data_IF_896257429457
#
_entry.id   IF_896257429457
#
_cell.length_a   1.000
_cell.length_b   1.000
_cell.length_c   1.000
_cell.angle_alpha   90.00
_cell.angle_beta   90.00
_cell.angle_gamma   90.00
#
_symmetry.space_group_name_H-M   'P 1'
#
loop_
_entity.id
_entity.type
_entity.pdbx_description
1 polymer ?
#
# COMPACT_ATOMS: atom_id res chain seq x y z
N UNK A 1 57.10 -66.59 0.16
CA UNK A 1 55.99 -66.06 1.17
C UNK A 1 56.45 -65.02 2.05
N UNK A 2 58.50 -65.28 2.32
CA UNK A 2 58.91 -63.97 3.02
C UNK A 2 58.88 -62.59 2.15
N UNK A 3 59.00 -62.64 0.68
CA UNK A 3 59.26 -60.93 0.39
C UNK A 3 57.84 -60.60 0.04
N UNK A 4 56.77 -61.14 0.01
CA UNK A 4 55.46 -60.85 0.07
C UNK A 4 55.25 -59.76 1.25
N UNK A 5 55.18 -60.52 2.22
CA UNK A 5 55.08 -60.27 3.32
C UNK A 5 56.25 -58.90 3.80
N UNK A 6 57.34 -58.80 3.46
CA UNK A 6 57.96 -57.19 3.18
C UNK A 6 57.34 -56.25 2.71
N UNK A 7 57.47 -56.66 1.48
CA UNK A 7 56.14 -55.52 0.24
C UNK A 7 55.05 -55.18 1.32
N UNK A 8 54.10 -56.06 1.60
CA UNK A 8 53.15 -56.23 2.31
C UNK A 8 53.18 -54.75 3.18
N UNK A 9 54.31 -55.19 4.47
CA UNK A 9 54.13 -53.96 5.43
C UNK A 9 55.38 -53.04 5.28
N UNK A 10 55.77 -53.01 3.82
CA UNK A 10 56.24 -51.58 3.36
C UNK A 10 55.34 -50.70 3.03
N UNK A 11 54.08 -51.08 2.18
CA UNK A 11 53.25 -50.71 2.02
C UNK A 11 52.11 -50.34 2.98
N UNK A 12 52.22 -51.14 3.87
CA UNK A 12 51.07 -50.66 5.49
C UNK A 12 51.98 -50.04 6.14
N UNK A 13 52.97 -49.56 6.36
CA UNK A 13 54.01 -48.52 7.02
C UNK A 13 53.86 -47.04 6.16
N UNK A 14 53.63 -47.53 4.61
CA UNK A 14 53.96 -46.04 3.64
C UNK A 14 52.16 -45.73 4.22
N UNK A 15 51.05 -46.62 3.67
CA UNK A 15 49.67 -46.06 4.06
C UNK A 15 49.12 -45.75 5.92
N UNK A 16 49.87 -46.12 6.76
CA UNK A 16 49.72 -45.55 8.10
C UNK A 16 50.68 -44.38 8.12
N UNK A 17 51.79 -44.16 7.33
CA UNK A 17 52.67 -42.85 7.33
C UNK A 17 51.66 -41.64 6.63
N UNK A 18 50.92 -42.26 5.47
CA UNK A 18 50.12 -41.39 4.63
C UNK A 18 48.99 -41.25 5.59
N UNK A 19 48.63 -42.01 6.46
CA UNK A 19 47.01 -42.06 7.12
C UNK A 19 47.14 -40.83 8.18
N UNK A 20 48.55 -41.03 9.37
CA UNK A 20 49.38 -40.00 9.98
C UNK A 20 49.39 -38.57 9.49
N UNK A 21 49.90 -38.20 8.46
CA UNK A 21 50.21 -37.07 8.00
C UNK A 21 48.64 -36.42 7.60
N UNK A 22 47.60 -37.45 6.96
CA UNK A 22 46.19 -36.42 7.04
C UNK A 22 45.38 -36.15 7.78
N UNK A 23 45.47 -36.90 9.18
CA UNK A 23 44.98 -36.62 10.37
C UNK A 23 45.13 -34.96 10.94
N UNK A 24 46.21 -34.37 10.67
CA UNK A 24 46.92 -33.64 11.21
C UNK A 24 46.25 -32.00 10.84
N UNK A 25 44.88 -31.44 10.90
CA UNK A 25 44.53 -30.77 10.06
C UNK A 25 42.78 -30.36 10.11
N UNK A 26 42.68 -29.05 10.69
CA UNK A 26 41.56 -29.12 11.46
C UNK A 26 40.54 -28.65 10.23
N UNK A 27 39.80 -29.34 9.89
CA UNK A 27 38.17 -29.31 8.66
C UNK A 27 37.59 -28.30 8.85
N UNK A 28 37.71 -27.60 7.78
CA UNK A 28 37.10 -26.32 7.19
C UNK A 28 36.34 -26.21 5.70
N UNK A 29 36.29 -27.73 5.54
CA UNK A 29 35.09 -27.93 4.62
C UNK A 29 36.10 -27.66 3.35
N UNK A 30 35.91 -27.31 1.79
CA UNK A 30 36.60 -27.22 0.49
C UNK A 30 37.70 -26.17 0.47
N UNK A 31 38.12 -25.73 1.93
CA UNK A 31 39.29 -24.86 1.92
C UNK A 31 40.32 -25.27 2.94
N UNK A 32 40.64 -26.95 2.58
CA UNK A 32 41.61 -27.39 3.79
C UNK A 32 43.16 -26.60 3.42
N UNK A 33 43.00 -26.22 4.74
CA UNK A 33 44.33 -25.68 5.45
C UNK A 33 45.48 -26.24 5.19
N UNK A 34 46.49 -26.61 4.53
CA UNK A 34 47.44 -27.96 4.83
C UNK A 34 48.33 -27.14 5.01
N UNK A 35 49.04 -26.98 6.59
CA UNK A 35 49.98 -26.50 7.05
C UNK A 35 51.12 -27.99 7.48
N UNK A 36 52.21 -28.04 6.70
CA UNK A 36 52.98 -28.81 7.06
C UNK A 36 53.32 -29.10 8.24
N UNK A 37 52.89 -28.44 9.54
CA UNK A 37 53.51 -28.73 10.97
C UNK A 37 52.17 -27.54 11.82
N UNK A 38 52.43 -27.37 12.88
CA UNK A 38 51.25 -27.01 13.61
C UNK A 38 51.61 -25.28 13.19
N UNK A 39 51.01 -24.44 12.87
CA UNK A 39 51.11 -23.12 12.24
C UNK A 39 50.98 -22.21 13.65
N UNK A 40 52.33 -21.48 13.50
CA UNK A 40 52.77 -20.44 14.94
C UNK A 40 51.59 -19.09 13.96
N UNK A 41 51.77 -18.44 15.60
CA UNK A 41 50.67 -16.77 14.92
C UNK A 41 51.26 -16.16 14.09
N UNK A 42 52.31 -16.27 13.56
CA UNK A 42 53.15 -15.39 12.19
C UNK A 42 53.27 -16.32 10.74
N UNK A 43 52.47 -17.48 10.63
CA UNK A 43 52.42 -17.94 9.51
C UNK A 43 51.08 -17.64 8.92
N UNK A 44 49.74 -17.42 10.16
CA UNK A 44 48.23 -17.22 10.08
C UNK A 44 48.49 -15.17 9.39
N UNK A 45 49.09 -14.66 10.26
CA UNK A 45 48.94 -13.35 9.89
C UNK A 45 49.56 -12.98 8.42
N UNK A 46 50.97 -13.95 8.33
CA UNK A 46 51.74 -13.73 6.94
C UNK A 46 50.39 -14.60 5.24
N UNK A 47 49.57 -15.68 5.75
CA UNK A 47 48.26 -16.09 5.13
C UNK A 47 47.77 -14.87 5.15
N UNK A 48 46.61 -14.11 6.13
CA UNK A 48 46.00 -12.99 5.86
C UNK A 48 46.83 -12.14 4.77
N UNK A 49 47.57 -11.36 5.15
CA UNK A 49 48.52 -10.54 3.90
C UNK A 49 48.75 -10.75 2.76
N UNK A 50 48.51 -12.40 2.44
CA UNK A 50 48.40 -12.73 0.93
C UNK A 50 47.42 -12.80 0.49
N UNK A 51 46.16 -13.18 1.10
CA UNK A 51 44.71 -13.30 0.95
C UNK A 51 44.81 -12.21 0.47
N UNK A 52 44.99 -11.03 1.51
CA UNK A 52 44.84 -9.25 1.16
C UNK A 52 45.08 -9.09 -0.28
N UNK A 53 46.58 -9.00 -0.55
CA UNK A 53 46.61 -9.13 -1.65
C UNK A 53 46.46 -9.18 -2.86
N UNK A 54 45.81 -10.79 -2.79
CA UNK A 54 44.95 -11.46 -4.04
C UNK A 54 43.06 -10.63 -3.91
N UNK A 55 42.65 -10.22 -3.07
CA UNK A 55 41.71 -9.49 -2.79
C UNK A 55 40.43 -10.47 -2.74
N UNK A 56 40.67 -11.51 -2.17
CA UNK A 56 39.98 -12.69 -1.40
C UNK A 56 39.51 -12.49 0.28
N UNK A 57 38.68 -11.44 0.17
CA UNK A 57 38.61 -10.75 1.60
C UNK A 57 37.94 -11.61 2.57
N UNK A 58 36.74 -12.48 2.00
CA UNK A 58 36.02 -13.65 2.53
C UNK A 58 37.17 -14.66 2.96
N UNK A 59 37.98 -14.69 2.77
CA UNK A 59 39.13 -15.87 3.02
C UNK A 59 39.90 -15.25 3.92
N UNK A 60 40.13 -14.26 3.62
CA UNK A 60 41.19 -13.19 4.77
C UNK A 60 40.73 -13.19 5.83
N UNK A 61 39.21 -12.86 6.47
CA UNK A 61 38.38 -12.56 7.46
C UNK A 61 38.30 -13.53 8.08
N UNK A 62 37.95 -14.87 7.42
CA UNK A 62 38.28 -16.58 7.81
C UNK A 62 39.64 -16.82 8.45
N UNK A 63 40.63 -17.13 7.96
CA UNK A 63 42.21 -17.25 8.68
C UNK A 63 42.27 -15.88 9.30
N UNK A 64 41.47 -14.86 9.71
CA UNK A 64 42.10 -13.78 10.66
C UNK A 64 41.08 -14.20 11.89
N UNK A 65 40.15 -14.67 12.04
CA UNK A 65 39.12 -15.48 12.67
C UNK A 65 39.50 -16.35 13.71
N UNK A 66 40.02 -17.39 12.76
CA UNK A 66 40.93 -18.58 13.30
C UNK A 66 42.12 -18.62 13.81
N UNK A 67 42.83 -17.67 13.34
CA UNK A 67 43.85 -16.95 14.49
C UNK A 67 43.90 -16.74 15.41
N UNK A 68 42.95 -15.38 15.81
CA UNK A 68 42.46 -14.94 17.18
C UNK A 68 41.81 -15.90 17.89
N UNK A 69 41.07 -17.24 17.44
CA UNK A 69 40.77 -17.95 18.16
C UNK A 69 40.87 -19.18 18.71
N UNK A 70 42.47 -19.26 18.11
CA UNK A 70 43.50 -20.41 18.29
C UNK A 70 44.63 -19.44 18.56
N UNK A 71 44.80 -18.19 19.27
CA UNK A 71 45.80 -17.77 20.17
C UNK A 71 45.19 -16.68 20.33
N UNK A 72 44.07 -16.89 21.60
CA UNK A 72 43.14 -15.36 22.19
C UNK A 72 44.21 -14.76 22.79
N UNK A 73 45.85 -15.18 23.43
CA UNK A 73 46.47 -14.30 24.11
C UNK A 73 47.15 -13.08 23.10
N UNK A 74 47.56 -13.51 21.75
CA UNK A 74 48.01 -13.05 21.23
C UNK A 74 48.04 -11.31 21.13
N UNK A 75 47.72 -10.63 21.53
CA UNK A 75 47.22 -8.97 21.69
C UNK A 75 47.31 -8.44 19.57
N UNK A 76 48.46 -8.81 18.80
CA UNK A 76 48.59 -8.34 17.78
C UNK A 76 47.53 -8.82 16.64
N UNK A 77 47.50 -10.32 16.56
CA UNK A 77 46.60 -10.89 15.91
C UNK A 77 45.15 -10.21 16.47
N UNK A 78 44.67 -10.11 17.36
CA UNK A 78 43.51 -9.34 17.95
C UNK A 78 43.33 -7.76 17.78
N UNK A 79 44.35 -6.91 17.51
CA UNK A 79 44.56 -5.75 16.95
C UNK A 79 44.71 -5.90 15.60
N UNK A 80 44.79 -6.59 15.07
CA UNK A 80 44.27 -6.74 13.16
C UNK A 80 43.19 -7.37 13.12
N UNK A 81 42.56 -8.20 13.92
CA UNK A 81 41.11 -8.54 13.66
C UNK A 81 40.10 -6.97 13.88
N UNK A 82 40.42 -6.46 15.40
CA UNK A 82 39.56 -5.35 15.50
C UNK A 82 39.89 -4.51 14.08
N UNK A 83 40.96 -3.91 13.75
CA UNK A 83 41.49 -2.91 13.21
C UNK A 83 40.59 -3.41 11.78
N UNK A 84 40.75 -4.50 11.60
CA UNK A 84 39.86 -4.92 9.64
C UNK A 84 38.29 -4.94 10.15
N UNK A 85 37.99 -5.20 11.34
CA UNK A 85 36.68 -4.62 11.28
C UNK A 85 36.39 -3.52 11.63
N UNK A 86 37.17 -2.36 12.09
CA UNK A 86 36.65 -1.29 12.19
C UNK A 86 36.68 -0.70 10.65
N UNK A 87 37.87 -1.59 9.38
CA UNK A 87 37.51 -0.87 8.33
C UNK A 87 36.41 -1.46 7.81
N UNK A 88 35.92 -2.47 7.86
CA UNK A 88 34.79 -3.42 7.35
C UNK A 88 33.43 -2.46 7.38
N UNK A 89 33.11 -1.68 9.17
CA UNK A 89 32.35 -1.04 9.17
C UNK A 89 32.38 0.17 8.11
N UNK A 90 33.42 1.15 7.89
CA UNK A 90 33.35 2.27 7.30
C UNK A 90 33.31 1.75 5.87
N UNK A 91 33.10 1.23 5.41
CA UNK A 91 33.02 0.36 3.83
C UNK A 91 31.35 -0.10 3.84
N UNK A 92 30.87 -0.32 4.84
CA UNK A 92 29.54 -0.96 4.88
C UNK A 92 28.23 -0.05 4.28
N UNK A 93 27.45 -1.46 3.18
CA UNK A 93 26.77 -0.48 2.74
C UNK A 93 25.10 -0.31 3.00
N UNK A 94 24.92 -1.23 4.09
CA UNK A 94 23.59 -1.48 4.75
C UNK A 94 23.43 -1.29 5.96
N UNK A 95 21.89 -1.45 6.68
CA UNK A 95 22.09 -1.48 8.14
C UNK A 95 22.23 -2.93 8.81
N UNK A 96 21.94 -4.00 8.03
CA UNK A 96 21.93 -5.28 7.55
C UNK A 96 23.54 -5.91 7.97
N UNK A 97 23.96 -5.33 6.99
CA UNK A 97 25.68 -5.29 6.93
C UNK A 97 26.40 -4.83 8.53
N UNK A 98 26.18 -3.50 8.61
CA UNK A 98 26.57 -2.65 10.01
C UNK A 98 26.17 -3.77 11.26
N UNK A 99 25.31 -4.01 11.02
CA UNK A 99 24.60 -4.83 12.35
C UNK A 99 25.66 -6.30 12.45
N UNK A 100 25.86 -7.01 11.36
CA UNK A 100 26.18 -8.37 11.68
C UNK A 100 27.90 -8.01 11.60
N UNK A 101 28.15 -6.71 11.29
CA UNK A 101 30.11 -6.51 11.34
C UNK A 101 30.10 -6.36 13.20
N UNK A 102 29.26 -5.20 13.59
CA UNK A 102 29.14 -4.89 14.88
C UNK A 102 28.71 -6.44 15.88
N UNK A 103 28.32 -7.28 15.68
CA UNK A 103 27.81 -8.46 16.41
C UNK A 103 28.95 -9.21 15.83
N UNK A 104 29.85 -9.45 15.22
CA UNK A 104 31.55 -10.23 15.00
C UNK A 104 32.37 -9.44 15.64
N UNK A 105 32.28 -7.65 15.96
CA UNK A 105 33.02 -7.38 17.16
C UNK A 105 32.88 -7.60 18.41
N UNK A 106 31.75 -7.51 18.42
CA UNK A 106 31.27 -7.78 19.55
C UNK A 106 31.59 -9.38 20.25
N UNK A 107 31.45 -10.43 20.00
CA UNK A 107 32.22 -12.03 19.80
C UNK A 107 33.31 -11.81 19.96
N UNK A 108 34.37 -11.01 19.23
CA UNK A 108 35.62 -11.42 19.37
C UNK A 108 36.35 -10.42 20.70
N UNK A 109 35.62 -9.06 20.98
CA UNK A 109 36.05 -8.76 22.31
C UNK A 109 35.65 -9.68 23.77
N UNK A 110 34.15 -10.25 23.37
CA UNK A 110 34.17 -11.14 24.61
C UNK A 110 35.08 -12.04 24.82
N UNK A 111 35.38 -12.37 22.97
CA UNK A 111 36.68 -13.89 23.36
C UNK A 111 37.87 -13.37 23.70
N UNK A 112 38.44 -12.10 23.72
CA UNK A 112 39.58 -12.18 23.95
C UNK A 112 39.40 -11.37 25.52
N UNK A 113 38.38 -10.22 26.10
CA UNK A 113 38.23 -10.32 27.09
C UNK A 113 38.02 -11.67 28.29
N UNK A 114 37.84 -13.08 27.97
CA UNK A 114 37.93 -14.19 28.71
C UNK A 114 38.78 -14.70 28.93
N UNK A 115 40.37 -14.45 27.99
CA UNK A 115 41.31 -15.08 27.46
C UNK A 115 42.94 -13.91 28.15
N UNK A 116 42.50 -12.65 28.12
CA UNK A 116 43.47 -11.61 28.43
C UNK A 116 43.63 -11.62 29.81
N UNK A 117 45.47 -11.72 29.86
CA UNK A 117 46.26 -11.50 30.68
C UNK A 117 46.17 -9.83 31.13
N UNK A 118 47.00 -9.45 32.01
CA UNK A 118 46.91 -8.21 32.69
C UNK A 118 47.33 -7.31 31.50
N UNK A 119 48.31 -7.36 30.69
CA UNK A 119 48.68 -6.64 29.38
C UNK A 119 47.41 -6.63 28.07
N UNK A 120 46.58 -6.83 27.94
CA UNK A 120 45.89 -7.10 27.10
C UNK A 120 44.06 -6.64 27.20
N UNK A 121 44.18 -6.25 28.93
CA UNK A 121 43.20 -5.53 29.12
C UNK A 121 42.67 -4.27 28.69
N UNK A 122 43.94 -3.61 28.84
CA UNK A 122 43.74 -1.76 27.58
C UNK A 122 43.42 -1.95 26.82
N UNK A 123 43.67 -3.01 25.79
CA UNK A 123 43.22 -3.39 24.35
C UNK A 123 41.58 -3.83 24.21
N UNK A 124 41.22 -4.68 25.25
CA UNK A 124 39.68 -4.81 25.34
C UNK A 124 38.90 -3.35 25.60
N UNK A 125 39.38 -2.67 26.32
CA UNK A 125 39.01 -1.61 26.76
C UNK A 125 39.17 -0.26 26.16
N UNK A 126 39.97 0.04 25.02
CA UNK A 126 39.93 0.66 24.16
C UNK A 126 39.37 0.34 23.17
N UNK A 127 39.04 -0.68 22.55
CA UNK A 127 38.34 -1.18 21.39
C UNK A 127 36.92 -1.61 21.52
N UNK A 128 36.52 -2.23 23.22
CA UNK A 128 35.08 -2.25 23.61
C UNK A 128 34.81 -0.49 23.77
N UNK A 129 35.09 0.68 24.40
CA UNK A 129 34.76 1.91 23.82
C UNK A 129 34.44 2.12 22.65
N UNK A 130 35.23 2.06 22.04
CA UNK A 130 35.16 2.59 20.21
C UNK A 130 34.15 2.14 19.72
N UNK A 131 33.93 0.67 19.73
CA UNK A 131 32.78 -0.63 19.63
C UNK A 131 31.41 0.91 19.77
N UNK A 132 31.36 0.51 21.45
CA UNK A 132 30.36 0.98 21.75
C UNK A 132 29.73 2.51 21.14
N UNK A 133 30.83 3.56 21.11
CA UNK A 133 30.52 4.98 20.37
C UNK A 133 30.19 5.02 18.71
N UNK A 134 30.48 3.82 18.18
CA UNK A 134 30.27 3.34 17.00
C UNK A 134 28.56 3.23 16.77
N UNK A 135 28.19 1.72 17.68
CA UNK A 135 26.87 1.69 18.04
C UNK A 135 25.90 3.08 18.57
N UNK A 136 26.08 3.26 19.39
CA UNK A 136 25.17 4.03 20.16
C UNK A 136 25.14 5.64 18.35
N UNK A 137 25.94 5.90 17.67
CA UNK A 137 26.21 6.33 17.36
C UNK A 137 24.81 6.17 15.95
N UNK A 138 25.49 4.70 15.66
CA UNK A 138 24.32 3.57 14.35
C UNK A 138 22.92 3.89 14.60
N UNK A 139 22.67 3.52 16.09
CA UNK A 139 21.36 3.28 16.81
C UNK A 139 20.93 4.93 16.81
N UNK A 140 21.19 6.03 17.68
CA UNK A 140 21.05 7.39 16.69
C UNK A 140 20.48 7.77 15.62
N UNK A 141 21.56 7.49 14.60
CA UNK A 141 20.90 7.87 12.82
C UNK A 141 19.88 6.68 12.48
N UNK A 142 20.02 5.76 13.22
CA UNK A 142 18.55 4.79 12.43
C UNK A 142 17.34 5.42 13.20
N UNK A 143 17.08 5.36 14.75
CA UNK A 143 16.18 6.11 15.33
C UNK A 143 15.82 7.12 14.73
N UNK A 144 17.05 8.42 14.39
CA UNK A 144 16.51 9.47 13.32
C UNK A 144 15.96 9.41 11.94
N UNK A 145 16.30 8.32 11.39
CA UNK A 145 15.76 7.96 9.96
C UNK A 145 14.38 7.90 10.04
N UNK A 146 14.19 6.73 11.09
CA UNK A 146 12.59 5.90 11.64
C UNK A 146 11.65 6.71 11.39
N UNK A 147 12.16 8.54 13.05
CA UNK A 147 11.19 9.39 12.89
C UNK A 147 10.72 10.70 12.04
N UNK A 148 11.99 10.14 10.94
CA UNK A 148 11.90 11.25 9.64
C UNK A 148 11.38 10.86 8.81
N UNK A 149 11.05 9.35 8.59
CA UNK A 149 10.22 8.66 8.08
C UNK A 149 8.31 9.02 8.32
N UNK A 150 8.58 8.61 9.50
CA UNK A 150 7.04 8.36 10.50
C UNK A 150 6.61 10.24 10.19
N UNK A 151 7.27 10.77 10.37
CA UNK A 151 7.04 12.36 10.04
C UNK A 151 6.72 12.48 8.56
N UNK A 152 7.08 12.55 7.85
CA UNK A 152 6.86 12.25 6.29
C UNK A 152 5.36 11.73 6.14
N UNK A 153 5.24 10.69 7.12
CA UNK A 153 4.14 10.04 6.36
C UNK A 153 2.69 10.34 7.15
N UNK A 154 3.28 11.12 8.77
CA UNK A 154 2.07 11.90 9.36
C UNK A 154 1.90 13.05 8.73
N UNK A 155 2.73 13.88 7.60
CA UNK A 155 2.74 14.90 6.65
C UNK A 155 1.72 14.63 5.65
N UNK A 156 2.03 13.42 4.71
CA UNK A 156 0.94 12.73 3.82
C UNK A 156 -0.16 12.54 4.06
N UNK A 157 -0.39 12.39 5.46
CA UNK A 157 -1.97 11.59 5.70
C UNK A 157 -2.52 12.89 5.91
N UNK A 158 -1.59 14.29 6.56
CA UNK A 158 -2.64 15.54 6.62
C UNK A 158 -2.60 16.06 5.20
N UNK A 159 -2.06 15.86 3.85
CA UNK A 159 -2.25 16.52 2.83
C UNK A 159 -3.35 15.44 2.70
N UNK A 160 -3.69 14.36 2.52
CA UNK A 160 -4.77 13.74 2.09
C UNK A 160 -5.85 14.84 3.04
N UNK A 161 -5.97 14.22 4.23
CA UNK A 161 -6.76 14.94 4.51
C UNK A 161 -7.28 16.01 4.28
N UNK A 162 -6.71 17.33 3.95
CA UNK A 162 -7.38 18.18 3.14
C UNK A 162 -7.60 17.74 1.85
N UNK A 163 -6.88 17.47 0.79
CA UNK A 163 -7.44 17.08 -0.13
C UNK A 163 -9.23 16.37 -0.07
N UNK A 164 -9.44 15.65 0.69
CA UNK A 164 -10.77 15.09 0.75
C UNK A 164 -11.59 16.05 1.34
N UNK A 165 -11.24 16.93 2.27
CA UNK A 165 -11.99 18.17 2.51
C UNK A 165 -12.57 18.97 1.18
N UNK A 166 -11.72 19.35 0.36
CA UNK A 166 -11.47 20.02 -0.69
C UNK A 166 -12.52 19.22 -2.02
N UNK A 167 -12.12 17.89 -1.37
CA UNK A 167 -13.41 17.21 -2.66
C UNK A 167 -15.10 17.80 -2.11
N UNK A 168 -14.88 17.28 -0.78
CA UNK A 168 -15.80 17.23 -0.13
C UNK A 168 -17.12 18.51 -0.54
N UNK A 169 -15.61 19.47 -0.29
CA UNK A 169 -16.80 21.21 -0.38
C UNK A 169 -16.86 21.18 -2.12
N UNK A 170 -15.81 20.51 -2.92
CA UNK A 170 -16.82 20.52 -4.25
C UNK A 170 -17.94 19.62 -5.04
N UNK A 171 -17.95 18.82 -3.90
CA UNK A 171 -19.41 17.87 -3.98
C UNK A 171 -20.62 19.03 -3.23
N UNK A 172 -20.64 19.61 -2.23
CA UNK A 172 -21.16 20.52 -1.92
C UNK A 172 -21.79 21.26 -2.94
N UNK A 173 -21.06 22.04 -3.60
CA UNK A 173 -21.46 23.05 -4.24
C UNK A 173 -21.87 22.34 -6.02
N UNK A 174 -22.02 21.29 -6.12
CA UNK A 174 -22.01 20.86 -7.49
C UNK A 174 -23.77 20.70 -7.38
N UNK A 175 -24.32 20.44 -9.28
CA UNK A 175 -25.50 19.95 -9.40
C UNK A 175 -24.92 19.51 -10.24
N UNK A 176 -24.04 18.67 -10.56
CA UNK A 176 -23.54 17.62 -11.92
C UNK A 176 -23.35 16.02 -11.12
N UNK A 177 -24.51 15.25 -11.74
CA UNK A 177 -24.35 13.78 -10.83
C UNK A 177 -23.17 12.98 -11.02
N UNK A 178 -22.88 13.52 -12.55
CA UNK A 178 -21.64 12.96 -13.32
C UNK A 178 -19.96 13.66 -12.31
N UNK A 179 -20.13 14.53 -12.58
CA UNK A 179 -19.25 15.33 -11.68
C UNK A 179 -19.10 14.69 -9.76
N UNK A 180 -20.31 14.55 -9.40
CA UNK A 180 -20.23 14.11 -7.72
C UNK A 180 -20.27 12.80 -7.76
N UNK A 181 -20.24 11.88 -8.72
CA UNK A 181 -19.68 10.55 -9.05
C UNK A 181 -18.12 10.34 -8.98
N UNK A 182 -17.55 11.00 -10.36
CA UNK A 182 -16.46 11.27 -10.00
C UNK A 182 -15.46 11.65 -8.98
N UNK A 183 -15.97 12.77 -8.36
CA UNK A 183 -15.50 13.10 -6.97
C UNK A 183 -15.79 12.11 -6.08
N UNK A 184 -16.58 11.50 -5.88
CA UNK A 184 -16.98 10.21 -4.46
C UNK A 184 -15.68 9.27 -4.85
N UNK A 185 -15.55 8.85 -6.15
CA UNK A 185 -14.82 7.79 -6.67
C UNK A 185 -13.12 8.08 -6.37
N UNK A 186 -13.22 9.24 -6.74
CA UNK A 186 -11.68 9.46 -6.26
C UNK A 186 -11.05 10.03 -5.00
N UNK A 187 -12.44 10.45 -4.27
CA UNK A 187 -12.02 10.49 -2.69
C UNK A 187 -11.87 9.32 -2.25
N UNK A 188 -12.58 8.19 -2.72
CA UNK A 188 -12.07 6.70 -2.27
C UNK A 188 -11.06 6.42 -2.26
N UNK A 189 -10.66 6.64 -3.68
CA UNK A 189 -8.60 6.53 -4.43
C UNK A 189 -7.44 6.76 -3.45
N UNK A 190 -7.64 8.03 -3.02
CA UNK A 190 -7.44 9.04 -2.03
C UNK A 190 -7.13 8.63 -0.18
N UNK A 191 -8.54 8.44 0.09
CA UNK A 191 -9.04 7.68 1.02
C UNK A 191 -7.56 6.31 1.76
N UNK A 192 -7.76 5.51 0.47
CA UNK A 192 -6.88 4.58 0.45
C UNK A 192 -5.43 4.46 0.49
N UNK A 193 -4.58 5.85 0.07
CA UNK A 193 -3.53 6.31 0.85
C UNK A 193 -3.26 6.48 2.07
N UNK A 194 -4.33 6.29 3.35
CA UNK A 194 -4.23 6.65 4.22
C UNK A 194 -3.65 5.63 5.03
N UNK A 195 -2.76 5.56 6.27
CA UNK A 195 -1.95 5.05 6.61
C UNK A 195 -2.47 5.35 8.49
N UNK A 196 -3.87 4.52 8.36
CA UNK A 196 -4.43 4.96 9.72
C UNK A 196 -4.24 4.55 11.21
N UNK A 197 -2.91 3.51 11.03
CA UNK A 197 -1.75 3.19 12.09
C UNK A 197 -1.20 4.18 12.51
N UNK A 198 -0.87 5.28 11.68
CA UNK A 198 0.35 7.12 11.62
C UNK A 198 -1.02 7.92 11.98
N UNK A 199 -2.52 7.75 12.42
CA UNK A 199 -3.55 8.80 12.82
C UNK A 199 -3.20 9.24 14.15
N UNK A 200 -2.73 10.34 15.02
CA UNK A 200 -2.82 10.90 16.29
C UNK A 200 -4.21 11.27 16.47
N UNK A 201 -4.23 11.05 17.47
CA UNK A 201 -5.69 11.01 18.15
C UNK A 201 -6.48 12.00 17.56
N UNK A 202 -5.91 13.38 17.25
CA UNK A 202 -6.90 14.46 16.88
C UNK A 202 -7.09 14.64 15.17
N UNK A 203 -5.93 13.65 14.80
CA UNK A 203 -6.20 13.81 13.02
C UNK A 203 -7.21 12.41 12.56
N UNK A 204 -7.08 11.22 13.63
CA UNK A 204 -8.12 10.26 13.70
C UNK A 204 -9.68 10.57 13.99
N UNK A 205 -9.49 11.76 14.63
CA UNK A 205 -11.64 12.54 15.11
C UNK A 205 -11.91 12.89 13.47
N UNK A 206 -11.06 13.95 13.13
CA UNK A 206 -10.98 14.79 12.18
C UNK A 206 -11.55 13.67 10.57
N UNK A 207 -10.71 12.53 10.72
CA UNK A 207 -10.92 11.04 9.57
C UNK A 207 -12.55 10.93 9.91
N UNK A 208 -12.83 10.93 10.95
CA UNK A 208 -13.91 9.85 11.24
C UNK A 208 -15.12 11.21 10.76
N UNK A 209 -14.75 13.04 11.45
CA UNK A 209 -15.85 13.74 11.02
C UNK A 209 -15.94 14.08 9.29
N UNK A 210 -15.01 13.35 9.07
CA UNK A 210 -15.05 13.65 7.07
C UNK A 210 -15.42 12.61 6.79
N UNK A 211 -14.90 11.17 7.36
CA UNK A 211 -15.79 9.85 6.66
C UNK A 211 -17.27 10.38 6.71
N UNK A 212 -17.60 10.47 8.48
CA UNK A 212 -19.27 10.63 8.25
C UNK A 212 -19.98 11.70 7.42
N UNK A 213 -19.19 13.00 7.13
CA UNK A 213 -19.62 13.93 6.23
C UNK A 213 -19.94 13.98 4.90
N UNK A 214 -19.00 12.74 4.44
CA UNK A 214 -19.27 12.36 2.77
C UNK A 214 -20.35 11.51 2.99
N UNK A 215 -21.14 10.81 4.00
CA UNK A 215 -22.09 9.92 3.98
C UNK A 215 -23.52 10.80 3.89
N UNK A 216 -23.14 11.69 4.77
CA UNK A 216 -24.34 12.70 5.25
C UNK A 216 -24.45 13.15 3.55
N UNK A 217 -23.00 14.12 2.96
CA UNK A 217 -23.58 14.96 1.65
C UNK A 217 -23.80 14.20 0.47
N UNK A 218 -23.84 12.92 0.58
CA UNK A 218 -23.54 11.88 -0.95
C UNK A 218 -25.68 11.38 -0.36
N UNK A 219 -26.13 11.33 0.73
CA UNK A 219 -27.29 11.17 0.58
C UNK A 219 -28.30 12.75 0.38
N UNK A 220 -27.86 13.56 0.93
CA UNK A 220 -28.72 15.09 0.57
C UNK A 220 -28.15 15.05 -0.97
N UNK A 221 -26.99 15.19 -1.78
CA UNK A 221 -27.20 15.24 -2.93
C UNK A 221 -28.03 14.35 -3.67
N UNK A 222 -28.30 13.04 -3.72
CA UNK A 222 -28.78 12.53 -3.79
C UNK A 222 -30.18 12.67 -4.33
N UNK A 223 -31.15 12.98 -2.76
CA UNK A 223 -32.05 13.53 -2.82
C UNK A 223 -32.19 14.68 -3.44
N UNK A 224 -31.13 15.78 -3.74
CA UNK A 224 -31.45 17.35 -4.34
C UNK A 224 -31.49 17.06 -5.60
N UNK A 225 -30.69 16.06 -6.39
CA UNK A 225 -31.01 15.55 -7.68
C UNK A 225 -32.10 15.14 -7.49
N UNK A 226 -32.76 14.29 -7.16
CA UNK A 226 -33.77 13.24 -7.54
C UNK A 226 -34.59 14.55 -7.28
N UNK A 227 -34.72 15.23 -6.22
CA UNK A 227 -36.04 16.69 -6.24
C UNK A 227 -36.07 17.13 -7.72
N UNK A 228 -35.01 17.70 -7.89
CA UNK A 228 -34.39 18.94 -9.27
C UNK A 228 -34.88 17.90 -10.71
N UNK A 229 -35.01 16.73 -11.04
CA UNK A 229 -35.02 15.30 -11.58
C UNK A 229 -36.87 15.71 -11.87
N UNK A 230 -37.15 15.38 -10.58
CA UNK A 230 -38.69 15.23 -10.46
C UNK A 230 -39.78 17.08 -10.79
N UNK A 231 -38.76 18.02 -10.20
CA UNK A 231 -39.21 19.50 -10.77
C UNK A 231 -39.02 19.90 -11.82
N UNK A 232 -38.12 18.87 -12.79
CA UNK A 232 -38.12 19.21 -13.77
C UNK A 232 -39.20 18.47 -15.07
N UNK A 233 -39.28 17.61 -14.45
CA UNK A 233 -40.26 16.48 -15.10
C UNK A 233 -41.49 17.04 -15.14
N UNK A 234 -42.22 17.75 -13.91
CA UNK A 234 -43.94 18.11 -13.78
C UNK A 234 -43.86 19.60 -14.28
N UNK A 235 -42.10 20.15 -14.71
CA UNK A 235 -42.56 21.36 -14.71
C UNK A 235 -42.88 21.22 -16.90
N UNK A 236 -42.50 20.48 -17.54
CA UNK A 236 -42.83 19.93 -18.65
C UNK A 236 -43.96 19.22 -18.68
N UNK A 237 -44.44 18.81 -18.11
CA UNK A 237 -45.93 17.98 -17.87
C UNK A 237 -47.27 18.98 -17.92
N UNK A 238 -46.26 19.83 -17.10
CA UNK A 238 -47.91 21.26 -16.81
C UNK A 238 -47.57 21.79 -18.42
N UNK A 239 -46.63 22.32 -19.43
CA UNK A 239 -46.49 22.87 -20.09
C UNK A 239 -46.96 21.92 -21.16
N UNK A 240 -47.01 20.44 -21.13
CA UNK A 240 -47.66 19.71 -21.96
C UNK A 240 -49.49 19.75 -21.78
N UNK A 241 -49.53 19.75 -21.05
CA UNK A 241 -51.04 19.53 -20.33
C UNK A 241 -51.62 20.82 -20.41
N UNK A 242 -51.06 22.21 -20.56
CA UNK A 242 -51.32 23.39 -21.04
C UNK A 242 -51.61 23.39 -22.47
N UNK A 243 -50.22 23.27 -23.31
CA UNK A 243 -50.77 23.14 -24.86
C UNK A 243 -51.85 21.91 -25.16
N UNK A 244 -51.89 21.26 -24.80
CA UNK A 244 -53.33 20.36 -24.89
C UNK A 244 -54.81 21.21 -24.37
N UNK A 245 -54.72 21.49 -23.60
CA UNK A 245 -56.00 22.43 -23.23
C UNK A 245 -56.10 23.46 -23.91
N UNK A 246 -55.27 24.15 -24.11
CA UNK A 246 -55.41 25.27 -25.00
C UNK A 246 -55.51 24.50 -26.91
N UNK A 247 -55.19 23.94 -27.18
CA UNK A 247 -55.47 23.20 -28.28
C UNK A 247 -56.73 22.41 -28.38
N UNK A 248 -57.12 22.07 -27.56
CA UNK A 248 -58.70 21.52 -27.08
C UNK A 248 -59.56 22.27 -27.04
N UNK A 249 -59.50 23.49 -26.26
CA UNK A 249 -60.07 24.49 -26.27
C UNK A 249 -60.77 25.54 -27.31
N UNK A 250 -59.50 25.24 -28.21
CA UNK A 250 -59.69 26.76 -29.36
C UNK A 250 -60.86 25.89 -30.44
N UNK A 251 -60.45 24.25 -30.69
CA UNK A 251 -61.49 23.71 -31.48
C UNK A 251 -62.01 22.06 -31.08
N UNK A 252 -62.44 22.82 -30.13
CA UNK A 252 -63.69 22.12 -28.95
C UNK A 252 -64.51 20.93 -30.23
N UNK A 253 -65.52 21.72 -30.71
CA UNK A 253 -66.47 20.93 -31.78
C UNK A 253 -65.84 19.94 -32.64
N UNK A 254 -64.43 20.45 -32.94
CA UNK A 254 -63.81 19.46 -33.84
C UNK A 254 -62.91 18.23 -33.30
N UNK A 255 -62.56 18.57 -32.09
CA UNK A 255 -62.64 17.38 -31.40
C UNK A 255 -63.36 16.41 -30.41
N UNK A 256 -64.87 17.12 -30.06
CA UNK A 256 -65.61 16.36 -29.84
C UNK A 256 -66.27 15.25 -30.36
N UNK A 257 -65.88 15.15 -31.94
CA UNK A 257 -66.95 14.36 -32.60
C UNK A 257 -66.09 12.88 -32.64
N UNK A 258 -66.65 11.87 -32.60
CA UNK A 258 -66.42 10.31 -32.44
C UNK A 258 -65.00 10.35 -33.97
N UNK A 259 -65.25 11.04 -34.63
CA UNK A 259 -64.16 11.24 -36.37
C UNK A 259 -62.87 12.02 -35.99
N UNK A 260 -62.60 12.49 -34.92
CA UNK A 260 -61.83 13.38 -34.50
C UNK A 260 -60.43 13.11 -34.30
N UNK A 261 -58.91 13.85 -34.18
CA UNK A 261 -57.87 13.62 -34.29
C UNK A 261 -57.75 13.88 -32.74
N UNK A 262 -58.42 13.47 -32.06
CA UNK A 262 -58.42 13.85 -30.24
C UNK A 262 -57.55 12.68 -29.62
N UNK A 263 -57.36 11.30 -30.26
CA UNK A 263 -56.55 10.33 -29.73
C UNK A 263 -55.39 10.68 -29.58
N UNK A 264 -54.80 11.31 -30.89
CA UNK A 264 -53.50 11.72 -31.75
C UNK A 264 -53.29 12.47 -30.74
N UNK A 265 -53.96 13.77 -30.85
CA UNK A 265 -53.71 14.82 -29.48
C UNK A 265 -53.18 14.72 -28.07
N UNK A 266 -53.84 13.91 -27.33
CA UNK A 266 -53.70 13.06 -25.96
C UNK A 266 -52.57 11.95 -26.15
N UNK A 267 -52.15 11.00 -27.26
CA UNK A 267 -51.34 10.35 -27.37
C UNK A 267 -49.41 11.69 -27.37
N UNK A 268 -49.76 12.44 -27.99
CA UNK A 268 -48.43 13.02 -27.95
C UNK A 268 -48.65 14.21 -27.02
N UNK A 269 -48.76 14.12 -26.28
CA UNK A 269 -49.04 15.45 -24.79
C UNK A 269 -49.42 14.95 -23.92
N UNK A 270 -49.82 13.82 -23.28
CA UNK A 270 -50.07 13.30 -22.44
C UNK A 270 -50.46 11.71 -21.98
N UNK A 271 -50.13 11.10 -23.21
CA UNK A 271 -50.43 9.45 -22.49
C UNK A 271 -48.97 9.09 -22.44
N UNK A 272 -47.56 9.41 -22.44
CA UNK A 272 -46.72 9.05 -21.74
C UNK A 272 -46.21 9.74 -20.59
N UNK A 273 -47.18 10.34 -20.12
CA UNK A 273 -47.10 10.70 -18.54
C UNK A 273 -47.22 10.24 -17.79
N UNK A 274 -45.53 9.89 -17.04
CA UNK A 274 -46.36 8.97 -15.63
C UNK A 274 -46.96 9.81 -14.55
N UNK A 275 -47.69 9.25 -14.14
CA UNK A 275 -47.89 10.38 -12.81
C UNK A 275 -47.47 10.06 -11.95
N UNK A 276 -46.59 8.82 -11.39
CA UNK A 276 -45.91 8.52 -10.39
C UNK A 276 -44.83 9.30 -10.12
N UNK A 277 -44.54 10.39 -11.03
CA UNK A 277 -43.52 11.28 -10.57
C UNK A 277 -44.21 12.70 -10.38
N UNK A 278 -45.83 12.56 -10.43
CA UNK A 278 -46.30 13.63 -10.02
C UNK A 278 -46.60 14.73 -8.73
N UNK A 279 -46.19 15.92 -8.43
CA UNK A 279 -46.28 16.30 -6.86
C UNK A 279 -47.52 16.90 -6.98
N UNK A 280 -47.99 16.90 -5.51
CA UNK A 280 -50.21 17.33 -5.58
C UNK A 280 -50.67 18.75 -6.55
N UNK A 281 -49.56 19.60 -6.92
CA UNK A 281 -50.43 20.67 -8.02
C UNK A 281 -50.50 20.11 -9.45
N UNK A 282 -49.27 19.64 -9.87
CA UNK A 282 -49.09 18.75 -11.19
C UNK A 282 -50.57 17.95 -10.84
N UNK A 283 -50.80 16.91 -10.50
CA UNK A 283 -51.76 15.93 -10.24
C UNK A 283 -52.89 16.42 -10.09
N UNK A 284 -53.36 17.58 -9.41
CA UNK A 284 -54.38 18.43 -9.48
C UNK A 284 -54.67 18.88 -11.13
N UNK A 285 -53.67 19.65 -11.30
CA UNK A 285 -53.53 20.15 -12.89
C UNK A 285 -54.13 18.70 -13.70
N UNK A 286 -53.27 17.89 -13.82
CA UNK A 286 -53.80 16.65 -14.70
C UNK A 286 -55.21 16.61 -15.20
N UNK A 287 -55.17 16.19 -13.44
CA UNK A 287 -56.96 15.29 -13.40
C UNK A 287 -57.65 16.67 -13.84
N UNK A 288 -57.98 17.69 -13.22
CA UNK A 288 -58.29 18.84 -14.13
C UNK A 288 -58.52 19.21 -15.47
N UNK A 289 -57.60 19.34 -16.27
CA UNK A 289 -57.47 18.79 -17.74
C UNK A 289 -58.01 17.94 -18.48
N UNK A 290 -58.15 16.74 -17.86
CA UNK A 290 -58.17 15.39 -18.44
C UNK A 290 -59.65 15.49 -18.11
N UNK A 291 -60.06 15.46 -16.99
CA UNK A 291 -61.35 15.71 -16.85
C UNK A 291 -62.32 16.12 -17.47
N UNK A 292 -61.77 17.57 -17.75
CA UNK A 292 -62.67 18.83 -18.62
C UNK A 292 -62.81 18.29 -19.90
N UNK A 293 -61.54 17.45 -20.59
CA UNK A 293 -61.62 17.10 -22.04
C UNK A 293 -62.42 15.57 -22.18
N UNK A 294 -62.68 14.96 -21.08
CA UNK A 294 -63.63 13.94 -20.97
C UNK A 294 -65.25 14.21 -20.98
N UNK A 295 -64.94 15.02 -20.04
CA UNK A 295 -66.53 15.22 -19.87
C UNK A 295 -67.19 15.55 -21.16
N UNK A 296 -66.76 16.32 -21.76
CA UNK A 296 -67.06 17.29 -23.35
C UNK A 296 -66.71 16.06 -24.51
N UNK A 297 -66.84 14.81 -24.42
CA UNK A 297 -66.36 14.18 -25.80
C UNK A 297 -67.41 12.66 -25.83
N UNK A 298 -67.63 12.26 -26.38
CA UNK A 298 -68.66 10.90 -26.41
C UNK A 298 -67.94 9.59 -25.81
N UNK A 299 -68.70 8.47 -25.74
CA UNK A 299 -68.42 7.45 -24.81
C UNK A 299 -67.40 6.61 -25.30
N UNK A 300 -67.36 6.53 -27.11
CA UNK A 300 -66.99 6.46 -28.12
C UNK A 300 -65.16 6.47 -27.91
N UNK A 301 -65.19 7.60 -27.89
CA UNK A 301 -63.77 8.37 -27.92
C UNK A 301 -63.50 8.64 -26.16
N UNK A 302 -64.04 8.34 -25.56
CA UNK A 302 -63.64 8.20 -23.95
C UNK A 302 -62.77 6.65 -23.96
N UNK A 303 -63.44 5.38 -24.09
CA UNK A 303 -63.28 4.85 -24.06
C UNK A 303 -61.36 4.44 -25.13
N UNK A 304 -61.61 5.43 -26.29
CA UNK A 304 -60.73 5.31 -27.44
C UNK A 304 -59.43 6.36 -26.75
N UNK A 305 -59.46 6.79 -25.98
CA UNK A 305 -58.70 8.09 -24.90
C UNK A 305 -58.03 6.65 -24.10
N UNK A 306 -59.03 6.29 -23.17
CA UNK A 306 -58.85 5.49 -22.38
C UNK A 306 -57.73 4.22 -22.77
N UNK A 307 -58.13 3.53 -23.68
CA UNK A 307 -56.87 2.64 -23.91
C UNK A 307 -55.63 3.62 -24.86
N UNK A 308 -55.61 4.41 -25.51
CA UNK A 308 -54.26 5.14 -25.61
C UNK A 308 -53.59 5.50 -24.40
N UNK A 309 -53.96 6.48 -23.33
CA UNK A 309 -53.76 6.51 -22.11
C UNK A 309 -52.84 4.81 -21.25
N UNK A 310 -53.40 4.23 -21.43
CA UNK A 310 -53.26 2.61 -20.96
C UNK A 310 -52.23 2.16 -21.80
N UNK A 311 -52.05 1.58 -22.49
CA UNK A 311 -51.36 1.61 -23.50
C UNK A 311 -49.39 1.80 -24.18
N UNK A 312 -49.93 3.32 -24.35
CA UNK A 312 -48.71 4.43 -24.62
C UNK A 312 -47.86 4.41 -23.08
N UNK A 313 -46.72 3.63 -23.48
CA UNK A 313 -45.50 3.41 -22.62
C UNK A 313 -45.14 4.98 -22.00
N UNK A 314 -45.08 4.69 -20.81
CA UNK A 314 -44.91 5.74 -19.69
C UNK A 314 -43.20 6.27 -19.60
N UNK A 315 -43.19 7.38 -19.62
CA UNK A 315 -41.88 8.51 -19.42
C UNK A 315 -41.35 7.61 -17.78
N UNK A 316 -39.94 7.66 -18.30
CA UNK A 316 -39.32 6.69 -17.25
C UNK A 316 -38.38 7.91 -16.91
N UNK A 317 -37.58 8.14 -15.58
CA UNK A 317 -37.27 9.17 -15.08
C UNK A 317 -35.69 8.14 -15.08
N UNK A 318 -34.54 8.29 -15.69
CA UNK A 318 -33.54 7.74 -15.59
C UNK A 318 -33.33 7.49 -14.34
N UNK A 319 -32.48 7.04 -13.04
CA UNK A 319 -32.35 6.87 -11.78
C UNK A 319 -30.80 6.90 -11.63
#
# INVERSE_FOLDING_TARGET
MLVISIIALIILGYLCYRLVKREGGIFLGPYEFKFTREPGPEEYIKRYKELQKKNQEFESRLVLSAAANRFPQNADIFKTLMEKIFADLKVAKSEKEIEDIMARGERALEELSRNAGNNSMALVEQYSKKLLEIREEFEQLKARREDEIKQRQIEKNKEVLLELESILEGIKVSDDEMGIRRAMNHAASIESMIDVSLLEETLGERYQELKTAFYRVAEEKVEELRSARYGRYNRKAIDRLKNLLDRFSENEKEYSKASSNLPILIKEHIASLNTAYFDGPTMQYFNYVYGYIFSLIDDDLKFEVTRIMTETPKDTLEL
#
